data_IF_808353658956
#
_entry.id   IF_808353658956
#
_cell.length_a   1.000
_cell.length_b   1.000
_cell.length_c   1.000
_cell.angle_alpha   90.00
_cell.angle_beta   90.00
_cell.angle_gamma   90.00
#
_symmetry.space_group_name_H-M   'P 1'
#
loop_
_entity.id
_entity.type
_entity.pdbx_description
1 polymer ?
#
# COMPACT_ATOMS: atom_id res chain seq x y z
N UNK A 1 21.81 13.93 42.24
CA UNK A 1 22.01 13.49 41.00
C UNK A 1 20.34 14.20 40.16
N UNK A 2 20.71 14.85 39.35
CA UNK A 2 19.59 15.54 38.13
C UNK A 2 19.21 14.29 37.21
N UNK A 3 18.53 13.94 37.34
CA UNK A 3 18.21 12.70 35.77
C UNK A 3 17.78 13.55 34.82
N UNK A 4 18.88 13.33 33.76
CA UNK A 4 18.56 13.44 32.58
C UNK A 4 17.41 12.73 31.68
N UNK A 5 16.46 13.45 32.61
CA UNK A 5 15.02 13.16 31.75
C UNK A 5 14.27 14.19 30.99
N UNK A 6 14.05 13.89 29.92
CA UNK A 6 13.15 14.18 28.36
C UNK A 6 14.69 14.91 28.00
N UNK A 7 15.22 13.83 27.12
CA UNK A 7 15.64 14.32 25.93
C UNK A 7 14.20 14.77 24.96
N UNK A 8 13.62 15.67 24.36
CA UNK A 8 13.24 16.12 23.93
C UNK A 8 12.65 14.88 22.89
N UNK A 9 11.54 14.18 22.52
CA UNK A 9 10.85 12.78 21.65
C UNK A 9 11.86 13.86 20.06
N UNK A 10 12.53 13.26 19.53
CA UNK A 10 12.46 13.26 18.09
C UNK A 10 11.48 13.52 17.55
N UNK A 11 12.01 14.10 16.21
CA UNK A 11 11.13 14.59 15.41
C UNK A 11 11.26 13.38 13.81
N UNK A 12 9.86 12.36 13.53
CA UNK A 12 10.34 11.55 12.21
C UNK A 12 10.80 11.73 11.60
N UNK A 13 11.60 11.28 10.57
CA UNK A 13 13.16 11.62 10.19
C UNK A 13 14.12 12.46 10.17
N UNK A 14 14.48 12.86 11.65
CA UNK A 14 15.65 13.71 12.30
C UNK A 14 16.57 12.75 12.16
N UNK A 15 17.87 13.33 11.97
CA UNK A 15 19.15 12.68 12.11
C UNK A 15 19.97 12.63 13.49
N UNK A 16 20.50 11.56 14.02
CA UNK A 16 20.47 11.03 15.71
C UNK A 16 21.90 10.86 15.14
N UNK A 17 22.87 12.37 15.81
CA UNK A 17 24.04 12.86 16.54
C UNK A 17 24.67 13.37 14.80
N UNK A 18 26.14 14.13 15.46
CA UNK A 18 26.72 14.66 14.16
C UNK A 18 27.77 13.38 13.53
N UNK A 19 27.35 12.46 13.35
CA UNK A 19 28.37 11.62 12.88
C UNK A 19 28.46 12.17 11.17
N UNK A 20 29.33 11.66 11.07
CA UNK A 20 29.95 11.72 9.71
C UNK A 20 29.89 10.70 8.92
N UNK A 21 29.26 10.06 9.20
CA UNK A 21 28.62 8.39 8.17
C UNK A 21 27.18 9.11 7.57
N UNK A 22 26.22 9.79 7.93
CA UNK A 22 25.58 9.57 7.02
C UNK A 22 25.95 10.20 5.86
N UNK A 23 24.78 8.89 5.21
CA UNK A 23 25.16 9.72 3.21
C UNK A 23 23.74 9.66 3.54
N UNK A 24 23.29 11.06 2.52
CA UNK A 24 22.37 11.23 1.94
C UNK A 24 21.81 11.34 0.48
N UNK A 25 21.03 10.94 0.16
CA UNK A 25 20.80 11.27 -1.26
C UNK A 25 19.72 12.20 -1.71
N UNK A 26 18.97 12.72 -2.77
CA UNK A 26 18.42 13.68 -3.41
C UNK A 26 17.61 12.54 -4.25
N UNK A 27 16.02 12.42 -3.86
CA UNK A 27 14.89 12.11 -5.18
C UNK A 27 13.97 12.88 -5.38
N UNK A 28 13.37 12.61 -6.11
CA UNK A 28 11.44 13.05 -5.88
C UNK A 28 10.71 12.16 -5.71
N UNK A 29 10.07 12.86 -4.87
CA UNK A 29 8.56 12.12 -4.33
C UNK A 29 7.70 11.60 -5.43
N UNK A 30 6.97 10.38 -5.44
CA UNK A 30 6.18 9.74 -6.18
C UNK A 30 5.30 9.50 -5.32
N UNK A 31 4.53 10.76 -5.07
CA UNK A 31 3.30 10.63 -3.78
C UNK A 31 3.61 11.66 -2.87
N UNK A 32 2.85 11.20 -1.50
CA UNK A 32 3.52 11.85 -0.46
C UNK A 32 4.38 11.18 0.38
N UNK A 33 4.97 11.53 0.60
CA UNK A 33 6.22 10.81 1.52
C UNK A 33 7.09 11.51 2.78
N UNK A 34 6.18 10.83 4.07
CA UNK A 34 6.22 11.33 5.34
C UNK A 34 7.73 11.19 6.19
N UNK A 35 8.02 11.96 6.71
CA UNK A 35 9.37 12.03 7.47
C UNK A 35 9.55 11.01 8.11
N UNK A 36 10.48 10.00 7.81
CA UNK A 36 10.78 8.75 9.14
C UNK A 36 10.32 7.65 8.31
N UNK A 37 9.62 7.82 7.33
CA UNK A 37 8.87 6.61 6.25
C UNK A 37 10.21 5.86 5.59
N UNK A 38 10.05 4.35 5.22
CA UNK A 38 11.15 4.27 4.51
C UNK A 38 10.95 4.67 2.59
N UNK A 39 11.79 4.28 2.10
CA UNK A 39 11.54 4.79 1.13
C UNK A 39 11.97 3.50 0.14
N UNK A 40 11.75 3.62 -1.44
CA UNK A 40 11.88 2.49 -2.58
C UNK A 40 11.91 3.23 -3.72
N UNK A 41 12.80 2.76 -4.33
CA UNK A 41 13.00 3.09 -5.63
C UNK A 41 11.61 2.64 -6.68
N UNK A 42 11.61 3.47 -7.70
CA UNK A 42 10.19 3.17 -8.43
C UNK A 42 10.46 2.40 -10.43
N UNK A 43 11.92 2.23 -9.95
CA UNK A 43 12.50 1.66 -10.92
C UNK A 43 12.86 2.96 -12.15
N UNK A 44 12.70 3.96 -12.19
CA UNK A 44 13.18 4.95 -12.92
C UNK A 44 14.88 5.34 -12.65
N UNK A 45 14.60 5.21 -11.56
CA UNK A 45 16.40 5.55 -10.94
C UNK A 45 16.18 6.87 -10.20
N UNK A 46 15.39 7.27 -10.69
CA UNK A 46 15.16 9.30 -10.29
C UNK A 46 13.70 9.33 -8.72
N UNK A 47 13.18 8.75 -9.04
CA UNK A 47 11.96 8.54 -7.98
C UNK A 47 11.97 7.72 -6.75
N UNK A 48 11.21 8.05 -5.65
CA UNK A 48 11.13 7.39 -4.47
C UNK A 48 9.38 7.51 -4.05
N UNK A 49 9.14 6.28 -3.43
CA UNK A 49 8.04 6.14 -3.21
C UNK A 49 7.62 5.45 -1.67
N UNK A 50 6.76 5.71 -0.67
CA UNK A 50 6.64 4.64 0.37
C UNK A 50 5.87 3.20 0.88
N UNK A 51 5.49 3.10 -0.86
CA UNK A 51 4.93 1.77 -0.75
C UNK A 51 5.70 0.91 -2.07
N UNK A 52 6.60 -0.11 -1.80
CA UNK A 52 6.83 -0.84 -2.46
C UNK A 52 7.59 -1.81 -2.26
N UNK A 53 8.17 -3.09 -3.32
CA UNK A 53 8.17 -4.30 -2.70
C UNK A 53 9.77 -4.54 -3.43
N UNK A 54 10.10 -3.41 -4.17
CA UNK A 54 11.81 -3.35 -5.06
C UNK A 54 12.67 -2.58 -3.91
N UNK A 55 13.76 -2.12 -4.56
CA UNK A 55 15.00 -1.30 -4.25
C UNK A 55 14.49 -0.31 -2.41
N UNK A 56 14.55 -1.20 -1.80
CA UNK A 56 14.57 -0.32 -0.51
C UNK A 56 15.76 0.42 -0.30
N UNK A 57 15.64 1.91 -0.41
CA UNK A 57 16.82 2.97 -0.42
C UNK A 57 17.55 3.38 0.91
N UNK A 58 16.66 3.90 1.58
CA UNK A 58 16.86 4.47 3.06
C UNK A 58 15.84 4.19 3.65
N UNK A 59 15.46 5.63 4.59
CA UNK A 59 14.15 6.43 5.55
C UNK A 59 14.75 7.73 4.97
N UNK A 60 13.16 8.39 4.61
CA UNK A 60 12.98 9.93 4.21
C UNK A 60 13.67 10.65 5.58
N UNK A 61 14.81 11.22 5.15
CA UNK A 61 15.01 12.53 6.18
C UNK A 61 14.62 13.70 6.45
N UNK A 62 13.92 14.41 7.29
CA UNK A 62 13.09 15.70 7.98
C UNK A 62 14.02 16.82 7.03
N UNK A 63 13.49 17.73 6.52
CA UNK A 63 13.57 18.95 5.78
C UNK A 63 13.21 20.20 6.46
N UNK A 64 13.30 21.12 6.31
CA UNK A 64 13.21 22.04 6.99
C UNK A 64 12.07 23.40 6.57
N UNK A 65 11.21 22.51 5.52
CA UNK A 65 10.09 22.95 5.40
C UNK A 65 8.69 22.31 6.29
N UNK A 66 7.79 22.99 6.39
CA UNK A 66 6.90 23.40 7.51
C UNK A 66 5.71 22.30 7.33
N UNK A 67 5.89 21.29 6.48
CA UNK A 67 4.70 19.90 6.71
C UNK A 67 5.50 18.87 7.38
N UNK A 68 4.47 17.97 7.70
CA UNK A 68 5.03 16.94 7.96
C UNK A 68 5.38 15.58 7.34
N UNK A 69 5.69 16.21 5.75
CA UNK A 69 5.52 15.16 4.42
C UNK A 69 6.29 15.82 3.44
N UNK A 70 7.31 15.22 2.18
CA UNK A 70 7.08 15.68 0.90
C UNK A 70 5.83 15.22 0.08
N UNK A 71 5.48 16.72 -0.51
CA UNK A 71 4.24 16.44 -1.64
C UNK A 71 4.65 15.51 -2.78
N UNK A 72 3.92 14.85 -4.31
CA UNK A 72 4.50 14.39 -5.54
C UNK A 72 5.52 15.40 -6.26
N UNK A 73 6.38 14.98 -6.33
CA UNK A 73 7.36 15.57 -7.27
C UNK A 73 8.14 17.11 -6.09
N UNK A 74 8.46 16.77 -4.62
CA UNK A 74 9.43 17.40 -3.80
C UNK A 74 10.76 16.75 -3.72
N UNK A 75 11.69 17.01 -3.61
CA UNK A 75 12.99 16.85 -3.22
C UNK A 75 12.91 16.03 -2.03
N UNK A 76 13.17 14.35 -1.90
CA UNK A 76 12.99 13.71 -0.74
C UNK A 76 15.07 13.77 -0.47
N UNK A 77 14.55 13.98 0.93
CA UNK A 77 16.25 13.85 0.90
C UNK A 77 16.02 12.35 1.62
N UNK A 78 17.07 11.04 1.71
CA UNK A 78 16.94 9.77 1.86
C UNK A 78 18.42 9.91 2.29
N UNK A 79 18.19 9.14 3.70
CA UNK A 79 18.73 8.90 4.71
C UNK A 79 19.22 7.56 4.41
N UNK A 80 20.61 6.95 3.94
CA UNK A 80 21.06 5.67 3.57
C UNK A 80 21.89 4.56 4.53
N UNK A 81 22.52 5.44 5.06
CA UNK A 81 23.53 4.98 5.73
C UNK A 81 23.20 6.21 7.65
N UNK A 82 23.72 5.47 8.91
CA UNK A 82 23.67 5.82 9.54
C UNK A 82 22.04 6.17 10.60
N UNK A 83 22.03 6.65 11.66
CA UNK A 83 21.14 6.50 12.85
C UNK A 83 20.17 7.90 13.02
N UNK A 84 18.43 7.09 12.69
CA UNK A 84 17.84 8.14 11.98
C UNK A 84 16.51 7.98 12.69
N UNK A 85 15.45 8.93 13.37
CA UNK A 85 14.01 8.64 13.77
C UNK A 85 13.28 7.93 12.96
N UNK A 86 13.06 6.57 12.68
CA UNK A 86 11.80 6.05 12.28
C UNK A 86 10.71 6.07 12.74
N UNK A 87 9.43 5.78 11.74
CA UNK A 87 8.22 5.10 12.18
C UNK A 87 7.82 3.79 12.44
N UNK A 88 7.54 3.65 13.38
CA UNK A 88 8.03 2.07 14.03
C UNK A 88 5.93 1.76 13.65
N UNK A 89 5.82 0.25 13.35
CA UNK A 89 4.25 -0.02 12.75
C UNK A 89 3.86 -0.98 13.58
N UNK A 90 4.69 -1.54 14.96
CA UNK A 90 4.31 -2.26 16.47
C UNK A 90 5.75 -1.96 17.30
N UNK A 91 5.22 -2.28 18.41
CA UNK A 91 6.35 -2.56 19.43
C UNK A 91 7.70 -3.36 19.41
N UNK A 92 8.66 -2.52 19.58
CA UNK A 92 9.53 -2.51 18.88
C UNK A 92 11.33 -2.90 20.29
N UNK A 93 11.54 -3.53 20.69
CA UNK A 93 12.78 -4.05 21.48
C UNK A 93 14.36 -3.32 21.28
N UNK A 94 15.11 -2.33 22.20
CA UNK A 94 15.84 -1.73 21.64
C UNK A 94 17.13 -2.76 21.28
N UNK A 95 17.78 -2.70 20.26
CA UNK A 95 19.18 -3.77 19.70
C UNK A 95 18.39 -4.66 19.03
N UNK A 96 17.12 -4.72 18.52
CA UNK A 96 16.72 -5.73 18.10
C UNK A 96 16.93 -5.21 16.58
N UNK A 97 16.70 -6.66 15.72
CA UNK A 97 17.11 -6.22 13.89
C UNK A 97 15.57 -6.30 13.58
N UNK A 98 15.05 -4.78 12.69
CA UNK A 98 14.22 -4.83 12.14
C UNK A 98 13.81 -5.17 10.68
N UNK A 99 12.57 -5.26 10.29
CA UNK A 99 12.06 -5.21 9.12
C UNK A 99 11.19 -4.11 8.63
N UNK A 100 11.16 -3.97 7.07
CA UNK A 100 10.59 -3.13 6.70
C UNK A 100 8.87 -3.59 5.95
N UNK A 101 7.68 -3.10 6.62
CA UNK A 101 6.37 -3.12 5.85
C UNK A 101 6.54 -2.58 4.84
N UNK A 102 6.59 -3.15 3.11
CA UNK A 102 6.67 -2.41 2.25
C UNK A 102 5.12 -2.39 1.70
N UNK A 103 3.79 -2.29 2.29
CA UNK A 103 2.69 -2.06 2.65
C UNK A 103 2.20 -0.78 2.72
N UNK A 104 2.71 -0.85 4.32
CA UNK A 104 2.32 0.67 5.07
C UNK A 104 3.55 1.22 5.26
N UNK A 105 4.70 1.20 4.78
CA UNK A 105 6.19 1.76 4.83
C UNK A 105 6.47 2.29 6.10
N UNK A 106 6.29 1.39 7.00
CA UNK A 106 6.59 1.19 8.38
C UNK A 106 7.73 0.45 8.71
N UNK A 107 8.10 0.64 10.29
CA UNK A 107 9.56 -0.29 10.51
C UNK A 107 8.63 -1.40 11.85
N UNK A 108 9.11 -2.44 11.42
CA UNK A 108 8.26 -3.45 12.14
C UNK A 108 9.68 -4.43 12.63
N UNK A 109 9.30 -5.25 14.22
CA UNK A 109 10.30 -6.11 14.47
C UNK A 109 10.60 -6.99 13.60
N UNK A 110 11.69 -7.84 13.74
CA UNK A 110 12.43 -8.74 12.89
C UNK A 110 11.41 -9.89 12.09
N UNK A 111 10.66 -10.03 10.75
CA UNK A 111 10.10 -11.37 10.93
C UNK A 111 10.38 -11.84 9.53
N UNK A 112 10.07 -12.76 9.10
CA UNK A 112 10.42 -13.53 7.72
C UNK A 112 10.30 -12.71 6.59
N UNK A 113 11.35 -12.56 5.63
CA UNK A 113 10.99 -11.69 4.65
C UNK A 113 9.76 -12.55 3.53
N UNK A 114 8.80 -11.77 3.12
CA UNK A 114 7.98 -11.75 2.09
C UNK A 114 7.07 -10.59 0.89
N UNK A 115 6.98 -11.70 -0.34
CA UNK A 115 7.04 -10.91 -1.55
C UNK A 115 5.95 -9.79 -1.11
N UNK A 116 4.71 -9.85 -0.17
CA UNK A 116 3.42 -9.62 -0.53
C UNK A 116 2.61 -10.49 -1.81
N UNK A 117 1.07 -9.96 -1.29
CA UNK A 117 0.01 -10.49 -2.57
C UNK A 117 -0.68 -9.11 -2.74
N UNK A 118 -1.66 -9.30 -3.96
CA UNK A 118 -2.57 -8.86 -4.25
C UNK A 118 -4.16 -9.07 -4.07
N UNK A 119 -4.74 -8.69 -2.95
CA UNK A 119 -6.12 -9.32 -3.58
C UNK A 119 -6.61 -9.59 -4.76
N UNK A 120 -7.43 -11.01 -4.98
CA UNK A 120 -8.08 -10.76 -6.31
C UNK A 120 -9.01 -10.96 -5.60
N UNK A 121 -10.33 -10.61 -6.45
CA UNK A 121 -12.13 -11.28 -6.04
C UNK A 121 -12.45 -11.14 -7.70
N UNK A 122 -13.36 -12.28 -8.19
CA UNK A 122 -13.87 -12.90 -9.35
C UNK A 122 -15.18 -12.33 -9.39
N UNK A 123 -16.25 -11.90 -10.51
CA UNK A 123 -17.42 -11.85 -10.18
C UNK A 123 -17.37 -12.71 -11.62
N UNK A 124 -18.61 -13.76 -11.53
CA UNK A 124 -18.58 -14.77 -12.38
C UNK A 124 -20.16 -14.34 -12.72
N UNK A 125 -20.50 -14.17 -13.62
CA UNK A 125 -21.64 -14.04 -14.74
C UNK A 125 -21.78 -15.35 -15.25
N UNK A 126 -23.33 -15.82 -15.22
CA UNK A 126 -23.87 -16.89 -16.48
C UNK A 126 -25.53 -17.09 -16.46
N UNK A 127 -25.44 -18.09 -17.28
CA UNK A 127 -27.23 -17.64 -17.47
C UNK A 127 -27.35 -16.36 -18.70
N UNK A 128 -28.47 -16.26 -18.83
CA UNK A 128 -28.62 -15.18 -20.49
C UNK A 128 -29.82 -13.93 -19.37
N UNK A 129 -29.54 -12.93 -19.76
CA UNK A 129 -30.26 -12.02 -19.56
C UNK A 129 -31.53 -11.79 -20.11
N UNK A 130 -32.49 -11.17 -19.88
CA UNK A 130 -33.58 -10.42 -20.39
C UNK A 130 -33.14 -8.71 -20.94
N UNK A 131 -33.79 -8.07 -21.61
CA UNK A 131 -33.23 -6.92 -22.21
C UNK A 131 -33.42 -5.92 -21.06
N UNK A 132 -32.98 -5.01 -20.30
CA UNK A 132 -33.77 -3.96 -19.41
C UNK A 132 -33.79 -4.42 -17.87
N UNK A 133 -32.85 -5.33 -17.81
CA UNK A 133 -32.21 -5.92 -16.62
C UNK A 133 -31.14 -5.28 -16.12
N UNK A 134 -31.34 -4.82 -14.92
CA UNK A 134 -30.36 -4.24 -13.85
C UNK A 134 -29.13 -5.03 -13.25
N UNK A 135 -27.91 -4.79 -13.75
CA UNK A 135 -26.49 -5.00 -13.27
C UNK A 135 -26.31 -4.24 -12.21
N UNK A 136 -26.46 -4.42 -10.66
CA UNK A 136 -25.30 -3.54 -10.00
C UNK A 136 -24.32 -3.95 -9.06
N UNK A 137 -23.00 -3.30 -9.15
CA UNK A 137 -21.74 -3.97 -9.00
C UNK A 137 -21.14 -2.59 -7.75
N UNK A 138 -20.97 -3.19 -6.73
CA UNK A 138 -20.15 -2.32 -5.61
C UNK A 138 -18.72 -2.99 -5.39
N UNK A 139 -17.64 -1.88 -5.32
CA UNK A 139 -16.60 -2.29 -4.69
C UNK A 139 -16.54 -1.13 -3.54
N UNK A 140 -16.50 -1.82 -2.35
CA UNK A 140 -16.32 -0.65 -1.30
C UNK A 140 -17.63 0.17 -1.48
N UNK A 141 -17.53 1.65 -0.67
CA UNK A 141 -18.37 3.05 -1.37
C UNK A 141 -18.70 2.83 -2.83
N UNK A 142 -17.88 2.21 -3.94
CA UNK A 142 -18.36 2.95 -5.30
C UNK A 142 -19.48 1.37 -5.75
N UNK A 143 -20.32 2.16 -6.55
CA UNK A 143 -21.33 1.80 -7.33
C UNK A 143 -21.37 1.91 -8.82
N UNK A 144 -21.30 0.81 -9.57
CA UNK A 144 -22.00 0.90 -11.06
C UNK A 144 -23.20 0.19 -10.94
N UNK A 145 -23.68 0.49 -12.00
CA UNK A 145 -25.17 0.11 -12.11
C UNK A 145 -24.89 -0.17 -14.15
N UNK A 146 -25.71 -0.78 -14.69
CA UNK A 146 -25.53 -1.07 -16.01
C UNK A 146 -26.77 -1.74 -16.20
N UNK A 147 -27.42 -1.44 -17.44
CA UNK A 147 -29.02 -2.02 -17.83
C UNK A 147 -28.20 -2.77 -19.27
N UNK A 148 -28.54 -4.07 -18.86
CA UNK A 148 -28.77 -5.50 -20.24
C UNK A 148 -29.57 -4.62 -21.49
N UNK A 149 -29.13 -5.25 -22.81
CA UNK A 149 -30.01 -4.93 -23.84
C UNK A 149 -29.68 -6.02 -24.67
N UNK A 150 -30.79 -5.89 -25.87
CA UNK A 150 -30.21 -6.73 -26.96
C UNK A 150 -28.47 -7.64 -27.44
N UNK A 151 -27.77 -6.30 -27.28
CA UNK A 151 -26.02 -6.22 -27.61
C UNK A 151 -25.64 -6.81 -26.48
N UNK A 152 -26.13 -6.51 -24.63
CA UNK A 152 -25.86 -6.90 -23.10
C UNK A 152 -26.29 -8.15 -22.92
N UNK A 153 -25.83 -9.44 -23.03
CA UNK A 153 -27.37 -9.97 -22.56
C UNK A 153 -26.78 -11.77 -22.34
N UNK A 154 -25.97 -12.18 -22.95
CA UNK A 154 -25.00 -12.93 -22.28
C UNK A 154 -23.91 -13.37 -21.25
N UNK A 155 -23.77 -13.99 -20.61
CA UNK A 155 -22.51 -13.82 -19.53
C UNK A 155 -21.52 -12.68 -19.67
N UNK A 156 -20.92 -13.44 -21.17
CA UNK A 156 -19.69 -13.09 -21.27
C UNK A 156 -19.89 -11.56 -21.62
N UNK A 157 -20.81 -11.24 -22.27
CA UNK A 157 -21.00 -9.59 -22.61
C UNK A 157 -21.75 -8.84 -21.87
N UNK A 158 -22.37 -9.36 -20.37
CA UNK A 158 -22.44 -9.14 -19.19
C UNK A 158 -20.76 -8.59 -18.15
N UNK A 159 -20.53 -9.54 -18.04
CA UNK A 159 -18.68 -9.63 -17.53
C UNK A 159 -18.30 -8.71 -18.22
N UNK A 160 -17.97 -7.93 -19.52
CA UNK A 160 -17.80 -7.31 -19.87
C UNK A 160 -17.67 -5.48 -20.03
N UNK A 161 -18.95 -5.63 -19.93
CA UNK A 161 -19.93 -4.46 -19.93
C UNK A 161 -19.62 -4.26 -18.32
N UNK A 162 -19.61 -5.40 -16.96
CA UNK A 162 -19.02 -4.53 -16.12
C UNK A 162 -17.79 -4.54 -15.99
N UNK A 163 -16.63 -4.97 -16.52
CA UNK A 163 -15.18 -4.61 -16.85
C UNK A 163 -14.92 -3.35 -17.18
N UNK A 164 -15.52 -3.03 -18.15
CA UNK A 164 -15.90 -1.86 -18.82
C UNK A 164 -16.22 -0.38 -17.92
N UNK A 165 -17.19 -1.19 -16.70
CA UNK A 165 -18.02 -0.11 -15.99
C UNK A 165 -17.14 0.17 -15.14
N UNK A 166 -16.53 -0.74 -14.47
CA UNK A 166 -15.42 -0.50 -13.16
C UNK A 166 -14.25 0.24 -13.69
N UNK A 167 -13.57 0.17 -15.09
CA UNK A 167 -12.54 0.52 -15.62
C UNK A 167 -12.97 2.04 -15.99
N UNK A 168 -13.80 2.58 -15.86
CA UNK A 168 -14.21 4.15 -15.99
C UNK A 168 -14.51 4.50 -14.36
N UNK A 169 -14.56 3.88 -13.45
CA UNK A 169 -14.49 4.14 -11.99
C UNK A 169 -13.04 4.33 -11.12
N UNK A 170 -12.84 5.18 -10.48
CA UNK A 170 -11.88 4.91 -9.52
C UNK A 170 -12.14 4.52 -8.46
N UNK A 171 -11.79 2.91 -8.31
CA UNK A 171 -11.49 1.70 -7.54
C UNK A 171 -10.48 1.58 -7.39
N UNK A 172 -10.20 0.68 -5.93
CA UNK A 172 -8.43 0.86 -5.41
C UNK A 172 -7.86 -0.67 -6.26
N UNK A 173 -9.13 -1.20 -7.26
CA UNK A 173 -8.64 -2.42 -7.89
C UNK A 173 -8.68 -2.15 -9.60
N UNK A 174 -7.84 -2.97 -10.06
CA UNK A 174 -7.77 -3.33 -11.68
C UNK A 174 -8.89 -4.47 -12.00
N UNK A 175 -9.59 -4.13 -13.05
CA UNK A 175 -10.74 -5.25 -13.42
C UNK A 175 -10.19 -5.04 -15.13
N UNK A 176 -10.39 -6.75 -15.14
CA UNK A 176 -9.83 -7.69 -16.35
C UNK A 176 -10.77 -8.68 -16.62
N UNK A 177 -10.91 -9.08 -17.70
CA UNK A 177 -12.29 -10.08 -18.24
C UNK A 177 -11.49 -10.73 -18.79
N UNK A 178 -12.11 -12.34 -18.70
CA UNK A 178 -12.23 -13.45 -19.33
C UNK A 178 -13.20 -14.41 -19.88
N UNK A 179 -13.77 -14.34 -20.86
CA UNK A 179 -14.95 -14.86 -21.15
C UNK A 179 -16.22 -14.29 -20.17
N UNK A 180 -17.18 -15.48 -19.59
CA UNK A 180 -17.71 -14.82 -18.21
C UNK A 180 -17.15 -14.17 -16.68
N UNK A 181 -16.19 -13.98 -16.85
CA UNK A 181 -15.43 -14.07 -15.37
C UNK A 181 -14.72 -12.42 -15.69
N UNK A 182 -14.92 -11.57 -14.65
CA UNK A 182 -14.09 -10.41 -13.94
C UNK A 182 -13.59 -10.86 -13.25
N UNK A 183 -12.19 -10.40 -13.28
CA UNK A 183 -11.38 -10.70 -11.98
C UNK A 183 -10.68 -9.19 -11.72
N UNK A 184 -11.33 -8.79 -10.29
CA UNK A 184 -10.78 -7.52 -10.08
C UNK A 184 -9.25 -7.95 -9.28
N UNK A 185 -8.25 -7.33 -9.21
CA UNK A 185 -6.92 -7.53 -8.64
C UNK A 185 -6.58 -6.32 -8.21
N UNK A 186 -6.28 -5.91 -6.97
CA UNK A 186 -5.76 -4.80 -6.26
C UNK A 186 -4.68 -4.25 -6.59
N UNK A 187 -4.88 -2.87 -6.50
CA UNK A 187 -4.01 -1.75 -7.23
C UNK A 187 -2.22 -1.91 -6.33
N UNK A 188 -2.84 -1.82 -5.07
CA UNK A 188 -1.58 -2.25 -4.05
C UNK A 188 -1.12 -3.77 -3.61
N UNK A 189 -0.07 -4.48 -2.97
CA UNK A 189 -0.23 -4.98 -2.40
C UNK A 189 -0.92 -5.07 -0.83
N UNK A 190 -0.55 -5.77 0.07
CA UNK A 190 -1.22 -5.62 0.90
C UNK A 190 -2.40 -5.77 2.21
N UNK A 191 -2.53 -6.35 3.35
CA UNK A 191 -4.01 -6.64 3.85
C UNK A 191 -4.96 -5.68 3.63
N UNK A 192 -4.73 -4.43 3.83
CA UNK A 192 -6.00 -3.63 3.41
C UNK A 192 -7.08 -3.58 2.21
N UNK A 193 -6.67 -3.82 1.58
CA UNK A 193 -7.50 -4.40 0.45
C UNK A 193 -8.84 -5.27 0.65
N UNK A 194 -8.03 -6.53 1.96
CA UNK A 194 -8.75 -7.45 2.14
C UNK A 194 -10.51 -7.17 2.75
N UNK A 195 -10.40 -5.92 3.38
CA UNK A 195 -11.70 -5.03 4.00
C UNK A 195 -12.38 -4.06 2.90
N UNK A 196 -12.82 -4.36 1.78
CA UNK A 196 -13.06 -3.89 0.83
C UNK A 196 -14.15 -5.08 0.37
N UNK A 197 -15.18 -4.54 0.71
CA UNK A 197 -16.49 -5.80 0.33
C UNK A 197 -16.82 -5.67 -1.37
N UNK A 198 -16.71 -6.77 -2.06
CA UNK A 198 -17.27 -6.82 -3.20
C UNK A 198 -18.89 -7.56 -3.49
N UNK A 199 -19.23 -6.76 -4.10
CA UNK A 199 -20.59 -7.41 -4.20
C UNK A 199 -21.33 -7.22 -5.92
N UNK A 200 -22.08 -8.45 -6.28
CA UNK A 200 -22.57 -8.26 -7.33
C UNK A 200 -23.72 -8.56 -7.58
N UNK A 201 -25.01 -7.92 -7.79
CA UNK A 201 -26.40 -8.76 -8.05
C UNK A 201 -27.44 -7.97 -8.99
N UNK A 202 -28.15 -8.86 -9.60
CA UNK A 202 -29.14 -8.57 -10.62
C UNK A 202 -30.59 -8.38 -10.47
N UNK A 203 -31.57 -8.17 -10.77
CA UNK A 203 -32.87 -8.09 -11.13
C UNK A 203 -33.71 -8.81 -12.11
N UNK A 204 -32.42 -9.66 -12.93
CA UNK A 204 -33.00 -11.34 -13.70
C UNK A 204 -32.84 -12.17 -13.07
N UNK A 205 -34.25 -12.86 -13.21
CA UNK A 205 -34.20 -14.51 -12.50
C UNK A 205 -33.38 -15.55 -13.16
N UNK A 206 -33.43 -14.99 -14.47
CA UNK A 206 -32.25 -16.26 -15.17
C UNK A 206 -31.29 -15.97 -15.55
N UNK A 207 -30.17 -15.05 -15.07
CA UNK A 207 -28.99 -14.38 -14.95
C UNK A 207 -28.70 -14.31 -13.36
N UNK A 208 -27.56 -15.06 -13.29
CA UNK A 208 -26.88 -14.94 -11.92
C UNK A 208 -25.39 -14.68 -11.69
N UNK A 209 -25.21 -13.77 -10.85
CA UNK A 209 -23.42 -13.00 -10.71
C UNK A 209 -23.35 -13.76 -9.16
N UNK A 210 -22.10 -14.25 -9.22
CA UNK A 210 -21.69 -14.99 -8.48
C UNK A 210 -19.79 -14.50 -7.88
N UNK A 211 -19.86 -13.99 -6.95
CA UNK A 211 -18.53 -13.26 -6.23
C UNK A 211 -17.85 -13.94 -5.32
N UNK A 212 -16.55 -14.31 -5.52
CA UNK A 212 -15.42 -15.02 -5.05
C UNK A 212 -14.86 -14.18 -4.84
N UNK A 213 -13.80 -15.18 -3.63
CA UNK A 213 -12.36 -14.26 -3.11
C UNK A 213 -11.59 -15.29 -3.52
N UNK A 214 -10.62 -14.78 -4.42
CA UNK A 214 -9.15 -15.72 -5.35
C UNK A 214 -8.23 -15.21 -3.84
N UNK A 215 -7.20 -14.68 -4.11
CA UNK A 215 -5.93 -14.31 -3.40
C UNK A 215 -6.35 -13.83 -2.33
N UNK A 216 -6.42 -13.83 -0.85
CA UNK A 216 -6.30 -12.35 -0.38
C UNK A 216 -4.91 -11.63 -0.20
N UNK A 217 -5.05 -10.13 -0.02
CA UNK A 217 -3.77 -9.57 -0.03
C UNK A 217 -3.03 -9.90 1.36
N UNK A 218 -1.68 -9.67 0.96
CA UNK A 218 -0.39 -10.08 2.32
C UNK A 218 0.65 -8.90 2.09
N UNK A 219 0.98 -8.17 2.89
CA UNK A 219 2.35 -7.08 3.61
C UNK A 219 3.05 -7.89 2.73
N UNK A 220 4.04 -6.67 1.80
CA UNK A 220 5.33 -6.81 1.87
C UNK A 220 6.27 -7.35 3.18
N UNK A 221 7.25 -7.64 3.00
CA UNK A 221 7.94 -7.41 4.17
C UNK A 221 9.62 -7.62 3.73
N UNK A 222 10.10 -6.22 4.56
CA UNK A 222 12.03 -6.57 3.49
C UNK A 222 12.70 -6.72 5.38
N UNK A 223 13.66 -7.28 4.96
CA UNK A 223 15.09 -7.40 5.96
C UNK A 223 16.10 -6.53 5.43
N UNK A 224 16.25 -5.17 5.49
CA UNK A 224 17.20 -4.96 5.33
C UNK A 224 18.37 -4.86 6.03
N UNK A 225 18.57 -5.68 7.16
CA UNK A 225 19.70 -5.98 8.36
C UNK A 225 19.94 -4.31 9.36
N UNK A 226 18.74 -3.44 9.34
CA UNK A 226 18.91 -2.78 10.01
C UNK A 226 18.51 -3.04 11.69
N UNK A 227 19.11 -2.35 12.59
CA UNK A 227 18.71 -2.46 14.06
C UNK A 227 17.83 -1.23 14.16
N UNK A 228 17.16 -2.03 15.65
CA UNK A 228 16.62 0.00 16.38
C UNK A 228 17.59 -0.12 17.63
N UNK A 229 17.96 1.25 18.08
CA UNK A 229 18.77 1.54 18.73
C UNK A 229 18.28 2.03 19.90
N UNK A 230 16.48 2.45 20.12
CA UNK A 230 15.90 2.65 20.84
C UNK A 230 14.49 1.59 20.93
N UNK A 231 13.97 1.64 21.88
CA UNK A 231 12.47 1.30 22.16
C UNK A 231 11.53 2.00 21.25
N UNK A 232 10.88 1.58 20.69
CA UNK A 232 9.04 1.90 20.87
C UNK A 232 7.83 0.86 21.32
N UNK A 233 7.31 1.71 21.79
CA UNK A 233 6.17 0.92 22.52
C UNK A 233 4.96 0.43 21.96
N UNK A 234 4.53 0.92 21.20
CA UNK A 234 3.28 1.06 20.43
C UNK A 234 3.79 1.20 18.99
N UNK A 235 2.57 1.36 17.76
CA UNK A 235 2.52 1.63 17.00
C UNK A 235 2.89 2.82 16.14
N UNK A 236 2.94 3.64 15.11
CA UNK A 236 3.38 5.28 15.47
C UNK A 236 4.11 5.81 16.14
N UNK A 237 4.85 4.68 17.42
CA UNK A 237 6.12 5.94 18.10
C UNK A 237 7.21 6.01 17.54
N UNK A 238 7.73 6.69 17.90
CA UNK A 238 9.47 6.70 17.38
C UNK A 238 10.31 5.72 17.36
N UNK A 239 11.22 5.46 16.49
CA UNK A 239 12.00 4.52 16.82
C UNK A 239 13.78 5.07 16.17
N UNK A 240 14.73 4.92 16.63
CA UNK A 240 15.85 4.97 16.76
C UNK A 240 16.50 4.00 15.93
N UNK A 241 16.46 4.03 13.99
CA UNK A 241 17.09 3.37 13.53
C UNK A 241 18.63 3.23 12.94
N UNK A 242 19.09 2.34 13.21
CA UNK A 242 20.62 2.35 12.69
C UNK A 242 20.70 2.04 10.98
N UNK A 243 21.16 2.34 9.85
CA UNK A 243 20.76 1.59 8.85
C UNK A 243 22.44 1.16 8.24
N UNK A 244 23.57 1.29 9.41
CA UNK A 244 24.58 0.63 8.75
C UNK A 244 25.79 1.33 8.21
#
# INVERSE_FOLDING_TARGET
MAAYGNMDKGLPGELVGLTPTHQIDSRLAKGAVPFGAPVFGTGDGEQVSVNGDTALLGIAARSAIDTPEYKDADAVNVCRTGKIFGVAGEAISADAEVSVNGSTGKIVAKTSAAAGAKRTVTITASGTSAADKTVTVKVGDKAVQLTTSDDVKTAAQVASAIQAALAATDIPFVATVASAVVTLTAKGKGVAANDIAVTATTNDGTQTLTVANGTSGADAVLNPGWFARSTAEAADDLVIVDLG
#
